data_IF_583930384250
#
_entry.id   IF_583930384250
#
_cell.length_a   1.000
_cell.length_b   1.000
_cell.length_c   1.000
_cell.angle_alpha   90.00
_cell.angle_beta   90.00
_cell.angle_gamma   90.00
#
_symmetry.space_group_name_H-M   'P 1'
#
loop_
_entity.id
_entity.type
_entity.pdbx_description
1 polymer ?
#
# COMPACT_ATOMS: atom_id res chain seq x y z
N UNK A 1 15.05 -15.16 9.61
CA UNK A 1 14.46 -14.84 8.10
C UNK A 1 13.09 -14.44 8.01
N UNK A 2 12.88 -14.11 9.47
CA UNK A 2 11.10 -13.40 9.21
C UNK A 2 10.79 -12.01 9.24
N UNK A 3 11.95 -10.95 9.49
CA UNK A 3 12.01 -9.87 9.83
C UNK A 3 12.80 -9.10 8.65
N UNK A 4 13.06 -9.81 7.57
CA UNK A 4 14.01 -9.37 6.40
C UNK A 4 12.56 -8.94 5.45
N UNK A 5 11.95 -9.40 5.01
CA UNK A 5 10.51 -8.96 4.28
C UNK A 5 9.56 -7.72 4.74
N UNK A 6 9.55 -7.71 6.21
CA UNK A 6 8.73 -6.29 6.87
C UNK A 6 9.96 -5.74 6.76
N UNK A 7 10.98 -5.45 7.16
CA UNK A 7 11.69 -4.62 7.14
C UNK A 7 11.62 -3.75 5.05
N UNK A 8 11.82 -4.74 4.30
CA UNK A 8 11.88 -4.22 2.58
C UNK A 8 10.35 -3.41 2.59
N UNK A 9 9.47 -4.38 2.93
CA UNK A 9 8.42 -3.66 3.21
C UNK A 9 8.05 -2.17 3.64
N UNK A 10 8.55 -2.05 4.97
CA UNK A 10 8.61 -0.47 5.53
C UNK A 10 9.25 0.21 4.82
N UNK A 11 10.98 0.07 4.64
CA UNK A 11 11.63 0.53 3.91
C UNK A 11 10.98 1.35 2.22
N UNK A 12 10.34 0.74 1.38
CA UNK A 12 10.01 0.72 0.16
C UNK A 12 8.55 1.44 0.80
N UNK A 13 7.78 1.78 1.40
CA UNK A 13 6.41 1.92 1.66
C UNK A 13 6.89 3.80 2.19
N UNK A 14 7.81 3.83 2.83
CA UNK A 14 8.52 4.85 3.43
C UNK A 14 8.66 5.85 2.30
N UNK A 15 9.40 4.89 0.95
CA UNK A 15 10.00 5.86 0.03
C UNK A 15 8.93 6.05 -0.83
N UNK A 16 7.72 5.70 -1.22
CA UNK A 16 6.84 5.82 -1.78
C UNK A 16 6.17 6.51 -1.21
N UNK A 17 5.63 6.53 -0.12
CA UNK A 17 5.05 8.27 0.89
C UNK A 17 5.96 9.81 0.14
N UNK A 18 7.46 9.11 0.22
CA UNK A 18 7.90 10.67 0.08
C UNK A 18 8.27 10.95 -1.62
N UNK A 19 8.28 9.86 -2.52
CA UNK A 19 7.99 10.10 -3.40
C UNK A 19 6.72 10.62 -4.26
N UNK A 20 5.94 9.71 -3.79
CA UNK A 20 4.68 10.10 -4.24
C UNK A 20 3.76 12.14 -3.61
N UNK A 21 4.21 12.08 -2.45
CA UNK A 21 4.45 13.73 -2.45
C UNK A 21 5.12 14.71 -3.28
N UNK A 22 6.51 14.27 -3.71
CA UNK A 22 7.45 14.55 -4.20
C UNK A 22 7.13 14.99 -5.86
N UNK A 23 5.89 14.36 -6.31
CA UNK A 23 5.57 14.31 -7.42
C UNK A 23 4.47 15.68 -8.17
N UNK A 24 5.21 16.16 -9.35
CA UNK A 24 4.95 17.64 -9.42
C UNK A 24 3.53 17.59 -9.22
N UNK A 25 2.43 18.59 -8.95
CA UNK A 25 1.09 18.86 -9.00
C UNK A 25 0.56 19.42 -10.42
N UNK A 26 1.69 19.71 -11.13
CA UNK A 26 1.08 20.09 -12.57
C UNK A 26 0.85 19.23 -13.79
N UNK A 27 1.69 17.76 -13.35
CA UNK A 27 1.58 17.15 -14.26
C UNK A 27 0.07 16.35 -13.98
N UNK A 28 -0.47 15.74 -15.33
CA UNK A 28 -1.56 14.72 -15.00
C UNK A 28 -1.13 13.80 -14.71
N UNK A 29 -1.90 12.80 -13.20
CA UNK A 29 -1.59 11.93 -12.40
C UNK A 29 -1.30 10.71 -12.93
N UNK A 30 -2.30 11.04 -14.02
CA UNK A 30 -2.14 9.39 -15.01
C UNK A 30 -0.81 9.29 -15.87
N UNK A 31 -0.10 10.08 -15.90
CA UNK A 31 1.05 10.36 -17.20
C UNK A 31 2.19 9.97 -16.11
N UNK A 32 2.22 10.47 -14.57
CA UNK A 32 3.31 10.68 -13.92
C UNK A 32 3.08 8.78 -13.71
N UNK A 33 1.97 7.66 -13.27
CA UNK A 33 1.53 6.90 -13.03
C UNK A 33 1.74 5.35 -14.47
N UNK A 34 1.52 6.00 -15.14
CA UNK A 34 2.06 5.14 -17.09
C UNK A 34 3.77 5.03 -16.59
N UNK A 35 4.34 6.45 -16.36
CA UNK A 35 5.83 6.60 -16.38
C UNK A 35 6.39 5.69 -15.36
N UNK A 36 5.72 5.14 -13.94
CA UNK A 36 5.95 4.64 -12.98
C UNK A 36 5.60 3.05 -13.30
N UNK A 37 4.58 2.62 -14.10
CA UNK A 37 4.19 1.51 -14.60
C UNK A 37 4.94 1.01 -15.90
N UNK A 38 5.68 1.53 -16.77
CA UNK A 38 6.69 1.42 -17.67
C UNK A 38 8.11 0.94 -16.81
N UNK A 39 8.76 1.73 -16.22
CA UNK A 39 9.79 1.23 -15.06
C UNK A 39 9.34 0.13 -14.81
N UNK A 40 8.34 -0.07 -13.69
CA UNK A 40 8.40 -1.41 -12.89
C UNK A 40 7.73 -2.49 -13.27
N UNK A 41 7.23 -2.63 -14.89
CA UNK A 41 7.25 -3.51 -15.83
C UNK A 41 8.76 -3.92 -16.35
N UNK A 42 9.34 -2.84 -16.83
CA UNK A 42 10.90 -3.63 -17.09
C UNK A 42 11.65 -3.83 -15.78
N UNK A 43 11.47 -3.55 -15.03
CA UNK A 43 12.15 -3.94 -13.98
C UNK A 43 11.81 -5.92 -13.74
N UNK A 44 10.53 -5.41 -13.13
CA UNK A 44 10.13 -7.03 -13.01
C UNK A 44 9.87 -7.83 -13.89
N UNK A 45 10.38 -7.52 -15.73
CA UNK A 45 10.78 -7.98 -16.45
C UNK A 45 12.02 -8.92 -16.55
N UNK A 46 13.09 -7.84 -15.92
CA UNK A 46 14.35 -8.13 -15.83
C UNK A 46 15.13 -9.00 -14.82
N UNK A 47 14.10 -9.06 -13.63
CA UNK A 47 13.66 -10.19 -12.19
C UNK A 47 13.31 -11.14 -13.08
N UNK A 48 12.02 -11.12 -13.42
CA UNK A 48 11.80 -12.68 -14.00
C UNK A 48 12.55 -13.49 -15.17
N UNK A 49 13.15 -13.06 -16.18
CA UNK A 49 14.64 -13.10 -17.12
C UNK A 49 15.55 -13.96 -16.12
N UNK A 50 16.10 -13.40 -15.32
CA UNK A 50 17.13 -13.76 -14.63
C UNK A 50 16.72 -14.90 -13.38
N UNK A 51 15.22 -14.87 -13.10
CA UNK A 51 14.89 -16.01 -11.81
C UNK A 51 14.34 -17.02 -12.97
N UNK A 52 13.89 -16.96 -13.93
CA UNK A 52 13.08 -18.26 -14.47
C UNK A 52 13.96 -19.13 -14.47
N UNK A 53 13.77 -20.44 -14.08
CA UNK A 53 14.37 -21.79 -14.32
C UNK A 53 14.45 -22.34 -15.24
N UNK A 54 14.21 -22.27 -16.76
CA UNK A 54 13.64 -22.17 -17.85
C UNK A 54 12.48 -23.31 -18.13
N UNK A 55 11.85 -22.63 -17.39
CA UNK A 55 9.61 -22.43 -17.85
C UNK A 55 9.46 -21.47 -19.09
N UNK A 56 9.04 -22.43 -20.33
CA UNK A 56 8.70 -21.56 -21.21
C UNK A 56 7.35 -20.50 -20.86
N UNK A 57 7.46 -19.28 -20.98
CA UNK A 57 6.95 -18.05 -20.71
C UNK A 57 5.14 -18.47 -20.78
N UNK A 58 5.12 -18.82 -21.95
CA UNK A 58 3.63 -19.34 -22.20
C UNK A 58 2.49 -20.53 -21.27
N UNK A 59 3.38 -21.31 -20.45
CA UNK A 59 3.46 -21.86 -19.26
C UNK A 59 2.83 -21.61 -18.71
N UNK A 60 4.08 -20.68 -18.09
CA UNK A 60 3.28 -19.79 -16.76
C UNK A 60 2.76 -18.98 -17.27
N UNK A 61 2.06 -18.34 -18.48
CA UNK A 61 0.81 -17.37 -18.44
C UNK A 61 -0.36 -18.19 -18.19
N UNK A 62 -0.15 -19.51 -18.77
CA UNK A 62 -1.46 -20.35 -18.81
C UNK A 62 -1.86 -20.71 -17.21
N UNK A 63 -1.20 -20.70 -16.22
CA UNK A 63 -1.09 -20.40 -14.76
C UNK A 63 -1.89 -18.66 -13.93
N UNK A 64 -2.42 -18.10 -14.73
CA UNK A 64 -2.31 -17.15 -14.07
C UNK A 64 -3.64 -17.13 -13.73
N UNK A 65 -3.57 -16.64 -12.55
CA UNK A 65 -5.11 -16.24 -11.63
C UNK A 65 -5.75 -15.21 -11.87
N UNK A 66 -7.19 -15.49 -11.91
CA UNK A 66 -8.05 -13.98 -11.89
C UNK A 66 -7.50 -12.63 -10.33
N UNK A 67 -6.85 -13.71 -10.00
CA UNK A 67 -6.31 -12.74 -8.74
C UNK A 67 -5.43 -11.59 -9.08
N UNK A 68 -4.43 -11.89 -10.14
CA UNK A 68 -3.32 -11.22 -11.10
C UNK A 68 -3.95 -9.46 -11.37
N UNK A 69 -4.95 -9.64 -12.42
CA UNK A 69 -5.74 -8.68 -13.06
C UNK A 69 -6.66 -7.83 -11.69
N UNK A 70 -7.02 -8.46 -10.70
CA UNK A 70 -7.79 -7.58 -10.08
C UNK A 70 -7.22 -7.00 -8.86
N UNK A 71 -5.64 -7.52 -8.72
CA UNK A 71 -4.20 -7.04 -8.29
C UNK A 71 -3.79 -5.90 -8.75
N UNK A 72 -3.79 -5.76 -10.12
CA UNK A 72 -2.94 -5.03 -10.86
C UNK A 72 -4.25 -3.65 -11.07
N UNK A 73 -5.33 -3.40 -11.38
CA UNK A 73 -6.36 -2.58 -10.79
C UNK A 73 -6.40 -2.16 -9.33
N UNK A 74 -6.08 -2.64 -8.48
CA UNK A 74 -6.30 -1.87 -6.81
C UNK A 74 -5.18 -1.56 -6.86
N UNK A 75 -3.98 -1.63 -7.48
CA UNK A 75 -2.66 -0.77 -7.62
C UNK A 75 -2.50 0.68 -8.12
N UNK A 76 -3.49 0.76 -9.09
CA UNK A 76 -3.70 1.68 -9.84
C UNK A 76 -4.66 2.43 -9.28
N UNK A 77 -5.56 2.37 -8.17
CA UNK A 77 -6.41 2.81 -7.55
C UNK A 77 -6.15 3.28 -6.39
N UNK A 78 -4.89 2.37 -5.65
CA UNK A 78 -4.01 3.27 -4.61
C UNK A 78 -3.14 3.66 -5.12
N UNK A 79 -2.34 3.83 -5.97
CA UNK A 79 -1.61 5.00 -6.15
C UNK A 79 -1.96 6.12 -6.67
N UNK A 80 -2.94 6.21 -7.38
CA UNK A 80 -3.99 7.40 -7.56
C UNK A 80 -4.86 8.00 -6.57
N UNK A 81 -5.08 7.13 -5.60
CA UNK A 81 -6.12 7.61 -4.11
C UNK A 81 -4.59 8.18 -3.35
N UNK A 82 -3.70 7.84 -3.53
CA UNK A 82 -2.19 8.65 -2.32
C UNK A 82 -1.70 9.85 -3.33
N UNK A 83 -1.69 10.11 -4.63
CA UNK A 83 -1.88 11.42 -5.20
C UNK A 83 -2.62 12.44 -4.74
N UNK A 84 -3.90 11.89 -5.23
CA UNK A 84 -5.06 12.79 -4.49
C UNK A 84 -4.99 12.94 -2.79
N UNK A 85 -4.61 12.08 -2.17
CA UNK A 85 -4.16 12.48 -0.76
C UNK A 85 -3.55 13.55 -0.73
N UNK A 86 -2.62 13.71 -1.34
CA UNK A 86 -1.05 14.59 -1.38
C UNK A 86 -1.15 16.04 -1.88
N UNK A 87 -2.06 16.06 -3.34
CA UNK A 87 -2.35 16.69 -3.82
C UNK A 87 -3.89 17.83 -3.10
N UNK A 88 -4.58 17.17 -1.97
CA UNK A 88 -5.29 17.81 -1.67
C UNK A 88 -4.46 18.51 -0.23
N UNK A 89 -3.79 18.42 -0.09
CA UNK A 89 -2.76 19.25 1.04
C UNK A 89 -2.34 18.54 2.53
N UNK A 90 -2.75 16.89 2.23
CA UNK A 90 -2.75 16.37 3.69
C UNK A 90 -1.29 15.70 3.83
N UNK A 91 -0.65 15.52 5.13
CA UNK A 91 0.64 15.77 5.35
C UNK A 91 0.95 14.27 5.29
N UNK A 92 2.65 13.81 5.37
CA UNK A 92 3.09 12.73 5.02
C UNK A 92 2.44 11.63 6.08
N UNK A 93 2.42 12.22 7.25
CA UNK A 93 2.38 11.62 8.59
C UNK A 93 1.18 11.28 8.82
N UNK A 94 0.27 12.11 8.28
CA UNK A 94 -1.86 11.91 8.99
C UNK A 94 -2.05 10.85 7.81
N UNK A 95 -1.98 10.99 6.49
CA UNK A 95 -2.88 10.22 5.39
C UNK A 95 -2.44 8.97 5.46
N UNK A 96 -1.32 8.42 5.15
CA UNK A 96 -0.77 7.02 5.35
C UNK A 96 -1.31 5.97 6.62
N UNK A 97 -1.05 7.15 7.78
CA UNK A 97 -1.63 6.48 9.07
C UNK A 97 -2.70 6.25 9.11
N UNK A 98 -3.94 7.12 8.14
CA UNK A 98 -5.24 7.08 8.76
C UNK A 98 -5.71 6.10 7.97
N UNK A 99 -4.98 5.82 6.70
CA UNK A 99 -4.98 4.62 5.97
C UNK A 99 -5.17 3.04 6.02
N UNK A 100 -3.94 3.46 6.64
CA UNK A 100 -3.57 2.31 7.46
C UNK A 100 -3.71 1.37 8.49
N UNK A 101 -4.55 1.93 9.18
CA UNK A 101 -5.36 2.19 10.37
C UNK A 101 -7.44 1.44 9.67
N UNK A 102 -7.68 2.56 8.88
CA UNK A 102 -9.25 2.05 8.57
C UNK A 102 -8.97 0.60 7.45
N UNK A 103 -7.75 0.36 6.70
CA UNK A 103 -7.55 -0.42 6.03
C UNK A 103 -7.07 -1.94 7.12
N UNK A 104 -6.15 -2.00 8.36
CA UNK A 104 -6.17 -2.87 8.88
C UNK A 104 -7.21 -3.26 9.67
N UNK A 105 -8.39 -2.45 10.02
CA UNK A 105 -9.48 -2.83 10.64
C UNK A 105 -10.02 -3.76 9.09
N UNK A 106 -10.39 -3.12 8.21
CA UNK A 106 -11.17 -3.82 7.02
C UNK A 106 -10.36 -4.94 6.86
N UNK A 107 -9.15 -5.42 7.12
CA UNK A 107 -8.73 -6.43 7.17
C UNK A 107 -8.86 -7.60 7.92
N UNK A 108 -9.07 -7.08 9.02
CA UNK A 108 -9.67 -7.80 10.00
C UNK A 108 -10.55 -8.38 10.20
N UNK A 109 -11.74 -7.92 9.54
CA UNK A 109 -12.99 -8.11 9.30
C UNK A 109 -13.05 -9.12 8.22
N UNK A 110 -12.29 -8.66 7.30
CA UNK A 110 -12.24 -9.68 6.24
C UNK A 110 -11.75 -11.14 6.47
N UNK A 111 -10.88 -10.89 7.19
CA UNK A 111 -10.17 -11.95 7.91
C UNK A 111 -10.89 -13.19 8.47
N UNK A 112 -11.54 -12.55 9.34
CA UNK A 112 -12.63 -13.15 10.11
C UNK A 112 -13.38 -13.87 9.15
N UNK A 113 -14.00 -13.32 8.28
CA UNK A 113 -15.25 -13.45 7.79
C UNK A 113 -15.01 -14.28 6.77
N UNK A 114 -13.91 -14.40 5.49
CA UNK A 114 -13.63 -14.85 4.37
C UNK A 114 -12.58 -16.30 4.88
N UNK A 115 -12.06 -15.61 5.50
CA UNK A 115 -10.40 -17.00 5.98
C UNK A 115 -10.74 -17.41 7.07
N UNK A 116 -11.72 -17.21 7.81
CA UNK A 116 -12.09 -17.87 8.89
C UNK A 116 -10.84 -17.71 10.20
N UNK A 117 -10.20 -16.56 10.01
CA UNK A 117 -9.10 -16.47 10.91
C UNK A 117 -9.68 -16.08 12.23
N UNK A 118 -8.97 -17.50 13.65
CA UNK A 118 -9.10 -17.08 15.10
C UNK A 118 -8.06 -16.15 15.55
N UNK A 119 -8.64 -14.81 15.58
CA UNK A 119 -8.20 -13.69 16.37
C UNK A 119 -8.29 -14.14 17.81
N UNK A 120 -6.97 -14.50 18.81
CA UNK A 120 -6.88 -13.88 19.69
C UNK A 120 -7.19 -12.92 20.47
N UNK A 121 -7.86 -13.03 21.73
CA UNK A 121 -8.19 -11.93 22.42
C UNK A 121 -6.92 -10.34 22.64
N UNK A 122 -5.60 -11.21 22.69
CA UNK A 122 -4.59 -9.94 22.15
C UNK A 122 -4.33 -9.43 21.00
N UNK A 123 -4.90 -9.92 19.74
CA UNK A 123 -4.95 -9.30 18.74
C UNK A 123 -6.02 -7.72 18.66
N UNK A 124 -7.48 -8.53 19.51
CA UNK A 124 -8.63 -7.11 19.04
C UNK A 124 -8.16 -6.45 20.62
N UNK A 125 -7.58 -6.85 21.51
CA UNK A 125 -6.76 -5.70 22.48
C UNK A 125 -5.31 -4.95 21.52
N UNK A 126 -4.96 -5.49 20.27
CA UNK A 126 -4.18 -4.71 19.81
C UNK A 126 -4.73 -3.79 18.80
N UNK A 127 -5.20 -4.05 18.21
CA UNK A 127 -6.18 -3.12 17.37
C UNK A 127 -7.24 -2.09 18.03
N UNK A 128 -7.24 -2.33 19.41
CA UNK A 128 -7.98 -1.17 20.20
C UNK A 128 -7.15 -0.43 20.68
N UNK A 129 -6.32 -0.69 21.23
CA UNK A 129 -4.98 0.10 21.25
C UNK A 129 -4.43 1.12 19.88
N UNK A 130 -4.78 0.65 18.87
CA UNK A 130 -3.88 1.41 18.09
C UNK A 130 -5.37 2.36 17.81
N UNK A 131 -6.68 1.57 17.69
CA UNK A 131 -7.30 3.12 17.28
C UNK A 131 -7.48 4.03 18.56
N UNK A 132 -7.16 3.74 19.63
CA UNK A 132 -6.93 5.16 20.59
C UNK A 132 -5.63 5.70 20.60
N UNK A 133 -4.52 4.94 19.83
CA UNK A 133 -3.66 5.93 19.89
C UNK A 133 -3.53 7.13 18.28
N UNK A 134 -4.52 6.75 17.35
CA UNK A 134 -5.14 7.53 16.28
C UNK A 134 -5.66 8.31 16.55
N UNK A 135 -6.86 7.95 17.95
CA UNK A 135 -8.20 9.35 18.69
C UNK A 135 -6.92 10.13 19.07
N UNK A 136 -5.65 9.87 19.67
CA UNK A 136 -4.77 10.30 20.30
C UNK A 136 -4.16 11.32 19.86
N UNK A 137 -3.20 10.63 18.38
CA UNK A 137 -2.85 11.82 17.38
C UNK A 137 -3.44 12.55 16.68
N UNK A 138 -4.90 12.55 16.12
CA UNK A 138 -6.06 13.34 15.93
C UNK A 138 -6.47 14.06 16.69
N UNK A 139 -6.19 14.30 18.13
CA UNK A 139 -7.07 14.94 18.88
C UNK A 139 -5.61 16.27 19.17
N UNK A 140 -5.87 17.03 17.96
CA UNK A 140 -4.78 18.04 18.06
C UNK A 140 -5.71 19.02 19.20
N UNK A 141 -4.80 19.25 20.68
CA UNK A 141 -6.16 20.61 20.91
C UNK A 141 -6.02 21.87 19.71
N UNK A 142 -6.91 21.97 19.33
CA UNK A 142 -6.81 23.42 18.38
C UNK A 142 -6.04 24.59 18.90
N UNK A 143 -4.61 24.04 18.86
CA UNK A 143 -4.21 25.69 19.01
C UNK A 143 -4.36 26.56 17.78
N UNK A 144 -5.06 27.61 18.08
CA UNK A 144 -5.37 28.89 17.07
C UNK A 144 -4.01 29.41 16.84
N UNK A 145 -4.45 29.77 15.16
CA UNK A 145 -3.60 31.11 14.33
C UNK A 145 -2.48 31.20 14.87
N UNK A 146 -1.84 31.11 13.59
CA UNK A 146 -1.21 32.16 13.71
C UNK A 146 -0.62 31.82 11.84
#
# INVERSE_FOLDING_TARGET
MFYLPILIVIATTATYHLCSKSMSKHINPFLNLLIVYIVAALSSFIYFMLTNQGEGIISSLGNINYAVPMLALSIVGLEFGFILLYRTGWDISLGPLVNGIIVAVILVIVGLLAFNEVLGINKVIGISLCLIGLVMLNYQPKCKTK
#
